data_IF_445089527741
#
_entry.id   IF_445089527741
#
_cell.length_a   1.000
_cell.length_b   1.000
_cell.length_c   1.000
_cell.angle_alpha   90.00
_cell.angle_beta   90.00
_cell.angle_gamma   90.00
#
_symmetry.space_group_name_H-M   'P 1'
#
loop_
_entity.id
_entity.type
_entity.pdbx_description
1 polymer ?
#
# COMPACT_ATOMS: atom_id res chain seq x y z
N UNK A 1 38.51 -2.06 -11.24
CA UNK A 1 36.88 -1.87 -11.53
C UNK A 1 36.31 -1.82 -9.78
N UNK A 2 36.75 -2.76 -9.44
CA UNK A 2 36.31 -2.82 -7.46
C UNK A 2 37.63 -3.51 -7.16
N UNK A 3 38.26 -2.42 -6.07
CA UNK A 3 39.05 -2.00 -5.76
C UNK A 3 38.83 -2.43 -3.81
N UNK A 4 37.90 -2.77 -3.60
CA UNK A 4 37.58 -3.56 -2.10
C UNK A 4 36.56 -4.15 -1.88
N UNK A 5 36.78 -5.57 -2.07
CA UNK A 5 35.64 -6.59 -1.91
C UNK A 5 34.85 -6.58 -1.07
N UNK A 6 35.08 -6.39 0.35
CA UNK A 6 34.28 -6.25 1.47
C UNK A 6 33.38 -4.98 1.85
N UNK A 7 33.85 -4.25 1.29
CA UNK A 7 32.95 -2.83 1.12
C UNK A 7 31.62 -3.24 0.20
N UNK A 8 32.26 -3.64 -0.73
CA UNK A 8 30.80 -4.30 -2.07
C UNK A 8 30.06 -4.99 -1.23
N UNK A 9 30.50 -6.74 -0.78
CA UNK A 9 29.56 -6.81 0.21
C UNK A 9 28.44 -6.50 1.35
N UNK A 10 29.28 -5.38 1.66
CA UNK A 10 28.30 -4.80 3.00
C UNK A 10 27.06 -3.98 2.17
N UNK A 11 27.74 -3.55 1.14
CA UNK A 11 26.83 -2.18 0.49
C UNK A 11 25.49 -3.16 -0.38
N UNK A 12 26.17 -4.22 -0.99
CA UNK A 12 24.81 -5.18 -1.38
C UNK A 12 24.02 -5.38 -0.07
N UNK A 13 24.55 -5.91 0.83
CA UNK A 13 24.16 -6.66 2.05
C UNK A 13 22.87 -5.75 2.35
N UNK A 14 23.54 -4.25 2.79
CA UNK A 14 22.81 -3.35 3.32
C UNK A 14 21.28 -3.26 2.42
N UNK A 15 21.66 -3.12 0.65
CA UNK A 15 20.86 -2.59 0.06
C UNK A 15 19.34 -3.58 -0.19
N UNK A 16 19.84 -4.97 0.05
CA UNK A 16 19.35 -6.26 0.21
C UNK A 16 18.34 -5.95 1.55
N UNK A 17 18.87 -5.54 3.06
CA UNK A 17 18.15 -5.92 3.55
C UNK A 17 17.06 -4.24 3.75
N UNK A 18 17.45 -3.43 3.10
CA UNK A 18 16.58 -2.33 2.95
C UNK A 18 15.62 -2.54 2.41
N UNK A 19 15.99 -3.42 1.06
CA UNK A 19 14.80 -3.62 -0.32
C UNK A 19 13.66 -4.90 0.69
N UNK A 20 14.10 -5.89 1.11
CA UNK A 20 13.22 -7.14 2.30
C UNK A 20 12.69 -6.37 3.23
N UNK A 21 13.03 -5.31 4.21
CA UNK A 21 12.28 -4.60 4.38
C UNK A 21 10.86 -3.41 4.01
N UNK A 22 11.44 -3.08 2.65
CA UNK A 22 10.20 -2.19 2.27
C UNK A 22 9.46 -3.22 1.13
N UNK A 23 9.55 -4.54 1.63
CA UNK A 23 8.44 -5.34 0.40
C UNK A 23 6.97 -5.29 1.13
N UNK A 24 6.22 -4.48 0.28
CA UNK A 24 4.83 -4.23 -0.02
C UNK A 24 4.01 -5.05 -0.03
N UNK A 25 4.39 -6.51 0.69
CA UNK A 25 3.53 -7.56 0.41
C UNK A 25 3.22 -8.63 1.47
N UNK A 26 2.54 -9.40 1.95
CA UNK A 26 0.99 -9.10 1.87
C UNK A 26 -0.07 -7.82 2.30
N UNK A 27 0.53 -6.98 3.17
CA UNK A 27 0.27 -6.02 3.53
C UNK A 27 0.99 -4.33 3.16
N UNK A 28 0.43 -3.38 3.08
CA UNK A 28 0.68 -2.04 2.20
C UNK A 28 1.64 -2.00 3.17
N UNK A 29 3.25 -1.62 3.13
CA UNK A 29 4.01 -1.33 4.15
C UNK A 29 3.47 0.24 4.85
N UNK A 30 3.22 0.67 4.01
CA UNK A 30 2.84 2.79 3.90
C UNK A 30 1.43 2.61 3.21
N UNK A 31 0.37 3.26 4.17
CA UNK A 31 -0.91 3.89 3.85
C UNK A 31 -0.67 4.83 2.96
N UNK A 32 -1.21 4.80 1.86
CA UNK A 32 -1.43 5.98 1.01
C UNK A 32 -1.88 7.54 1.64
N UNK A 33 -1.41 8.24 1.64
CA UNK A 33 -1.89 9.60 1.60
C UNK A 33 -1.71 10.37 3.30
N UNK A 34 -1.24 9.20 4.08
CA UNK A 34 -0.74 9.48 5.34
C UNK A 34 0.32 10.32 5.69
N UNK A 35 1.48 10.63 4.70
CA UNK A 35 2.76 10.76 4.62
C UNK A 35 2.72 12.30 4.75
N UNK A 36 3.38 13.28 5.42
CA UNK A 36 3.90 14.59 5.13
C UNK A 36 5.23 14.71 4.71
N UNK A 37 6.28 13.89 4.39
CA UNK A 37 7.19 13.77 4.37
C UNK A 37 7.65 12.65 3.41
N UNK A 38 8.06 12.57 2.14
CA UNK A 38 8.97 11.26 1.71
C UNK A 38 10.37 11.18 0.93
N UNK A 39 11.50 10.63 1.64
CA UNK A 39 12.45 10.88 1.23
C UNK A 39 13.04 9.10 0.18
N UNK A 40 13.58 9.15 -0.60
CA UNK A 40 14.02 8.12 -0.79
C UNK A 40 12.68 7.24 -1.33
N UNK A 41 11.82 7.60 -1.63
CA UNK A 41 10.38 6.61 -1.84
C UNK A 41 9.87 6.31 -0.35
N UNK A 42 10.37 6.52 0.93
CA UNK A 42 10.13 6.00 2.61
C UNK A 42 9.80 7.58 3.03
N UNK A 43 8.71 6.83 3.37
CA UNK A 43 8.11 8.13 4.20
C UNK A 43 9.01 8.18 5.72
N UNK A 44 9.30 9.36 6.40
CA UNK A 44 9.98 9.48 7.25
C UNK A 44 9.45 10.76 8.45
N UNK A 45 8.41 11.40 7.90
CA UNK A 45 7.55 11.86 8.84
C UNK A 45 5.96 11.57 8.76
N UNK A 46 5.36 11.71 8.89
CA UNK A 46 3.51 12.00 9.18
C UNK A 46 2.91 12.43 9.99
N UNK A 47 1.53 12.85 10.07
CA UNK A 47 1.06 14.08 10.27
C UNK A 47 0.70 14.41 11.56
N UNK A 48 1.04 12.84 12.44
CA UNK A 48 1.19 12.53 13.77
C UNK A 48 2.76 12.87 14.24
N UNK A 49 3.54 12.82 13.64
CA UNK A 49 5.51 13.15 13.96
C UNK A 49 6.06 12.88 12.82
N UNK A 50 7.64 12.18 13.87
CA UNK A 50 8.55 11.59 13.18
C UNK A 50 8.62 10.67 13.16
N UNK A 51 8.80 9.33 11.99
CA UNK A 51 8.96 7.86 11.81
C UNK A 51 10.31 7.93 11.86
N UNK A 52 11.19 7.49 13.15
CA UNK A 52 12.27 7.37 13.52
C UNK A 52 12.58 5.61 12.84
N UNK A 53 11.74 4.81 11.79
CA UNK A 53 12.03 3.82 11.30
C UNK A 53 12.53 4.25 9.62
N UNK A 54 11.38 5.11 9.75
CA UNK A 54 11.40 5.99 7.89
C UNK A 54 13.08 6.17 8.22
N UNK A 55 13.89 7.20 9.15
CA UNK A 55 14.81 7.36 8.87
C UNK A 55 16.17 6.86 9.16
N UNK A 56 15.74 5.61 9.94
CA UNK A 56 17.05 4.59 9.91
C UNK A 56 16.83 3.84 8.46
N UNK A 57 16.00 3.64 7.64
CA UNK A 57 16.15 3.33 6.54
C UNK A 57 16.83 4.18 5.55
N UNK A 58 16.66 5.38 5.77
CA UNK A 58 16.98 6.19 5.14
C UNK A 58 18.85 6.47 5.20
N UNK A 59 19.09 5.99 6.57
CA UNK A 59 20.60 6.56 7.35
C UNK A 59 20.93 4.96 6.16
N UNK A 60 20.30 3.91 6.53
CA UNK A 60 20.78 2.51 5.66
C UNK A 60 21.31 2.92 4.40
N UNK A 61 20.65 3.31 3.68
CA UNK A 61 21.04 3.46 2.22
C UNK A 61 22.18 4.44 1.97
N UNK A 62 22.39 5.55 2.43
CA UNK A 62 23.43 6.15 3.07
C UNK A 62 24.40 5.88 2.80
N UNK A 63 24.64 4.82 4.18
CA UNK A 63 25.36 3.78 4.22
C UNK A 63 25.83 2.97 3.02
N UNK A 64 24.66 2.24 2.00
CA UNK A 64 25.09 1.17 1.37
C UNK A 64 25.42 1.91 0.33
N UNK A 65 25.35 3.12 -0.32
CA UNK A 65 25.73 4.10 -1.14
C UNK A 65 27.36 4.47 -0.78
N UNK A 66 27.87 4.61 0.48
CA UNK A 66 29.01 5.27 0.86
C UNK A 66 29.88 3.77 0.38
N UNK A 67 29.57 2.99 0.86
CA UNK A 67 30.31 1.59 0.64
C UNK A 67 30.09 1.42 -0.66
N UNK A 68 29.46 1.34 -0.90
CA UNK A 68 29.60 1.05 -2.30
C UNK A 68 30.47 2.11 -3.48
N UNK A 69 30.68 3.59 -3.39
CA UNK A 69 31.64 4.10 -3.71
C UNK A 69 32.80 3.66 -3.11
N UNK A 70 33.40 3.73 -2.09
CA UNK A 70 34.04 3.01 -1.69
C UNK A 70 34.84 1.68 -1.97
N UNK A 71 33.58 0.78 -2.62
CA UNK A 71 33.95 -0.12 -3.31
C UNK A 71 34.52 -0.48 -4.32
N UNK A 72 34.50 0.88 -5.39
CA UNK A 72 34.46 1.17 -6.95
C UNK A 72 35.61 1.97 -7.37
N UNK A 73 36.79 1.89 -8.33
CA UNK A 73 37.06 2.88 -8.76
C UNK A 73 36.48 3.20 -9.77
N UNK A 74 35.81 2.90 -11.13
CA UNK A 74 35.48 3.39 -11.83
C UNK A 74 33.22 3.28 -12.03
N UNK A 75 33.16 4.28 -12.52
CA UNK A 75 31.55 4.72 -12.75
C UNK A 75 30.97 4.67 -11.45
N UNK A 76 31.44 5.00 -10.39
CA UNK A 76 31.25 5.07 -9.00
C UNK A 76 29.55 5.67 -8.99
N UNK A 77 29.05 7.13 -9.72
CA UNK A 77 28.01 7.93 -9.60
C UNK A 77 27.00 7.08 -10.34
N UNK A 78 27.46 6.27 -11.23
CA UNK A 78 26.30 5.75 -12.05
C UNK A 78 25.82 4.87 -11.75
N UNK A 79 26.80 3.67 -11.19
CA UNK A 79 26.29 2.71 -10.27
C UNK A 79 25.40 3.68 -8.78
N UNK A 80 25.92 3.92 -8.05
CA UNK A 80 25.14 4.94 -6.97
C UNK A 80 23.79 5.03 -7.57
N UNK A 81 23.30 6.00 -8.46
CA UNK A 81 22.43 6.43 -9.17
C UNK A 81 21.59 5.23 -9.50
N UNK A 82 22.38 4.15 -10.53
CA UNK A 82 21.35 2.96 -10.47
C UNK A 82 21.17 2.03 -9.32
N UNK A 83 21.96 2.19 -8.56
CA UNK A 83 21.21 1.37 -7.25
C UNK A 83 20.33 2.15 -6.41
N UNK A 84 19.81 3.18 -6.01
CA UNK A 84 19.51 4.08 -5.64
C UNK A 84 17.53 3.54 -6.54
N UNK A 85 17.54 3.96 -7.89
CA UNK A 85 16.24 3.52 -8.27
C UNK A 85 16.12 2.42 -8.34
N UNK A 86 17.06 1.14 -7.72
CA UNK A 86 16.96 -0.23 -8.34
C UNK A 86 16.17 -0.13 -6.92
N UNK A 87 16.63 0.05 -5.24
CA UNK A 87 15.84 0.07 -4.12
C UNK A 87 14.39 0.46 -3.94
N UNK A 88 14.53 1.53 -4.82
CA UNK A 88 13.10 1.56 -5.25
C UNK A 88 11.75 1.05 -6.09
N UNK A 89 12.29 0.25 -7.40
CA UNK A 89 11.69 0.09 -7.94
C UNK A 89 11.81 -1.60 -7.94
N UNK A 90 12.38 -2.04 -7.08
CA UNK A 90 12.62 -3.59 -7.43
C UNK A 90 11.59 -4.36 -6.54
N UNK A 91 11.31 -3.81 -5.17
CA UNK A 91 10.42 -4.23 -4.18
C UNK A 91 8.95 -4.41 -4.80
N UNK A 92 8.59 -3.33 -5.44
CA UNK A 92 7.46 -3.03 -5.95
C UNK A 92 7.32 -3.94 -7.00
N UNK A 93 8.34 -4.07 -8.25
CA UNK A 93 8.13 -5.15 -9.12
C UNK A 93 8.06 -6.70 -8.86
N UNK A 94 8.95 -7.01 -7.71
CA UNK A 94 8.55 -8.30 -7.45
C UNK A 94 7.44 -8.57 -6.69
N UNK A 95 7.47 -7.79 -5.98
CA UNK A 95 5.43 -8.19 -5.35
C UNK A 95 4.60 -7.94 -6.54
N UNK A 96 4.52 -7.20 -7.38
CA UNK A 96 3.37 -7.39 -8.37
C UNK A 96 3.57 -8.22 -9.38
N UNK A 97 5.33 -9.14 -9.75
CA UNK A 97 5.54 -9.95 -9.75
C UNK A 97 4.96 -11.61 -9.64
N UNK A 98 5.26 -11.31 -8.11
CA UNK A 98 4.61 -12.41 -7.43
C UNK A 98 2.97 -12.17 -7.21
N UNK A 99 2.40 -11.19 -7.22
CA UNK A 99 0.42 -11.79 -7.43
C UNK A 99 0.04 -11.87 -8.68
N UNK A 100 1.18 -11.72 -9.69
CA UNK A 100 0.63 -11.90 -10.86
C UNK A 100 0.92 -13.45 -11.60
N UNK A 101 2.02 -14.21 -10.53
CA UNK A 101 2.63 -15.58 -11.45
C UNK A 101 2.26 -16.48 -10.65
N UNK A 102 2.88 -16.16 -9.22
CA UNK A 102 2.55 -17.37 -8.04
C UNK A 102 1.59 -16.91 -6.95
N UNK A 103 1.08 -15.97 -6.77
CA UNK A 103 -0.14 -15.98 -5.76
C UNK A 103 -1.51 -16.57 -6.07
N UNK A 104 -2.27 -17.03 -4.87
CA UNK A 104 -3.49 -17.61 -5.29
C UNK A 104 -4.20 -16.74 -4.11
N UNK A 105 -5.82 -17.40 -4.22
CA UNK A 105 -7.09 -16.31 -3.44
C UNK A 105 -6.54 -15.18 -2.97
N UNK A 106 -6.60 -14.41 -1.87
CA UNK A 106 -6.75 -13.30 -1.84
C UNK A 106 -5.52 -12.43 -2.17
N UNK A 107 -4.35 -13.28 -2.36
CA UNK A 107 -2.73 -12.88 -2.28
C UNK A 107 -2.94 -12.07 -3.82
N UNK A 108 -3.47 -13.04 -4.63
CA UNK A 108 -3.44 -12.69 -6.08
C UNK A 108 -4.83 -11.64 -7.07
N UNK A 109 -5.46 -11.19 -5.35
CA UNK A 109 -6.36 -10.42 -5.77
C UNK A 109 -5.28 -8.50 -5.81
N UNK A 110 -5.66 -7.77 -7.26
CA UNK A 110 -5.04 -6.28 -6.41
C UNK A 110 -6.02 -5.47 -6.55
N UNK A 111 -5.98 -4.47 -5.94
CA UNK A 111 -6.69 -3.42 -5.80
C UNK A 111 -6.05 -2.18 -6.65
N UNK A 112 -7.61 -1.55 -7.09
CA UNK A 112 -7.04 -0.22 -8.07
C UNK A 112 -7.23 0.89 -7.47
N UNK A 113 -6.35 2.15 -6.28
CA UNK A 113 -6.86 3.27 -5.34
C UNK A 113 -7.19 3.99 -6.23
N UNK A 114 -6.62 4.26 -7.54
CA UNK A 114 -6.53 5.27 -8.71
C UNK A 114 -8.35 4.97 -9.28
N UNK A 115 -9.02 3.63 -9.36
CA UNK A 115 -9.87 3.45 -10.24
C UNK A 115 -10.90 3.56 -9.31
N UNK A 116 -10.89 3.81 -7.69
CA UNK A 116 -11.63 3.54 -6.56
C UNK A 116 -12.41 4.79 -6.59
N UNK A 117 -13.59 4.83 -5.78
CA UNK A 117 -14.44 5.69 -5.30
C UNK A 117 -15.31 6.00 -4.29
N UNK A 118 -15.36 6.50 -3.36
CA UNK A 118 -16.49 6.56 -2.33
C UNK A 118 -17.07 7.95 -2.12
N UNK A 119 -18.09 8.11 -2.40
CA UNK A 119 -19.13 8.86 -2.92
C UNK A 119 -20.15 9.50 -1.17
N UNK A 120 -20.31 10.08 -0.09
CA UNK A 120 -21.10 10.41 0.39
C UNK A 120 -22.10 11.26 0.21
N UNK A 121 -22.93 10.97 -0.05
CA UNK A 121 -24.41 12.18 0.09
C UNK A 121 -25.48 11.80 1.06
N UNK A 122 -25.85 13.52 0.99
CA UNK A 122 -26.67 13.38 2.52
C UNK A 122 -27.94 13.17 2.02
N UNK A 123 -28.62 11.72 2.71
CA UNK A 123 -29.81 11.85 2.52
C UNK A 123 -31.11 11.88 3.47
N UNK A 124 -30.91 13.39 3.65
CA UNK A 124 -32.09 13.59 4.83
C UNK A 124 -31.20 14.73 6.05
N UNK A 125 -32.23 14.78 7.26
CA UNK A 125 -31.61 15.44 8.34
C UNK A 125 -30.18 15.03 9.06
N UNK A 126 -30.67 13.58 9.08
CA UNK A 126 -28.92 12.95 10.33
C UNK A 126 -28.81 11.79 9.43
N UNK A 127 -29.03 11.07 7.75
CA UNK A 127 -29.30 9.83 7.12
C UNK A 127 -28.27 10.35 6.26
N UNK A 128 -26.85 9.85 5.73
CA UNK A 128 -26.22 9.64 4.75
C UNK A 128 -26.10 8.02 3.83
N UNK A 129 -26.25 8.56 2.84
CA UNK A 129 -26.09 7.60 1.61
C UNK A 129 -24.32 7.63 1.11
N UNK A 130 -23.68 6.09 1.72
CA UNK A 130 -21.91 6.10 1.70
C UNK A 130 -22.35 5.19 0.21
N UNK A 131 -21.68 5.40 -1.25
CA UNK A 131 -21.22 4.50 -2.13
C UNK A 131 -20.17 4.69 -2.52
N UNK A 132 -20.04 3.41 -2.54
CA UNK A 132 -18.20 2.85 -2.76
C UNK A 132 -18.03 2.32 -4.53
N UNK A 133 -17.70 2.59 -5.02
CA UNK A 133 -17.43 1.43 -6.57
C UNK A 133 -15.64 1.54 -6.46
N UNK A 134 -15.04 0.33 -5.83
CA UNK A 134 -14.14 -0.54 -6.10
C UNK A 134 -13.37 -1.41 -6.55
N UNK A 135 -12.33 -0.82 -7.27
CA UNK A 135 -11.86 -2.04 -8.62
C UNK A 135 -10.76 -2.64 -8.13
N UNK A 136 -11.52 -4.10 -8.52
CA UNK A 136 -10.18 -5.42 -8.03
C UNK A 136 -9.83 -6.21 -9.14
N UNK A 137 -8.68 -6.69 -9.49
CA UNK A 137 -8.70 -8.01 -10.40
C UNK A 137 -7.88 -8.93 -9.83
N UNK A 138 -8.44 -10.50 -10.26
CA UNK A 138 -8.14 -10.93 -9.86
C UNK A 138 -6.57 -11.63 -10.83
N UNK A 139 -6.00 -12.16 -10.64
CA UNK A 139 -4.73 -12.49 -11.36
C UNK A 139 -4.44 -13.83 -11.10
N UNK A 140 -5.23 -14.69 -10.66
CA UNK A 140 -5.32 -16.01 -10.85
C UNK A 140 -6.33 -16.61 -11.95
N UNK A 141 -6.31 -18.13 -12.08
CA UNK A 141 -7.25 -18.58 -12.77
C UNK A 141 -8.38 -19.15 -11.96
N UNK A 142 -8.46 -19.00 -11.03
CA UNK A 142 -9.24 -19.48 -10.14
C UNK A 142 -10.65 -18.36 -9.73
N UNK A 143 -11.47 -18.40 -9.09
CA UNK A 143 -12.36 -17.72 -8.69
C UNK A 143 -11.97 -17.25 -6.89
N UNK A 144 -11.97 -16.19 -6.61
CA UNK A 144 -11.74 -15.91 -5.54
C UNK A 144 -12.78 -15.41 -4.73
N UNK A 145 -13.23 -15.74 -3.88
CA UNK A 145 -13.89 -15.22 -2.28
C UNK A 145 -13.57 -14.45 -1.51
N UNK A 146 -13.77 -13.17 -0.67
CA UNK A 146 -13.80 -12.27 -0.02
C UNK A 146 -14.84 -11.17 0.66
N UNK A 147 -13.95 -11.30 2.17
CA UNK A 147 -14.94 -10.29 2.57
C UNK A 147 -14.06 -9.22 2.73
N UNK A 148 -14.43 -8.25 2.58
CA UNK A 148 -14.10 -6.60 2.47
C UNK A 148 -14.15 -5.76 3.76
N UNK A 149 -13.32 -5.03 4.17
CA UNK A 149 -13.67 -3.98 5.46
C UNK A 149 -13.01 -2.75 4.95
N UNK A 150 -13.48 -1.51 5.36
CA UNK A 150 -12.81 -0.22 5.38
C UNK A 150 -11.39 -0.02 6.60
N UNK A 151 -10.51 0.12 6.19
CA UNK A 151 -9.93 1.16 7.09
C UNK A 151 -9.62 2.10 7.24
N UNK A 152 -9.33 2.97 8.86
CA UNK A 152 -9.39 3.93 9.43
C UNK A 152 -8.10 4.70 8.58
N UNK A 153 -8.01 5.75 8.03
CA UNK A 153 -6.87 6.65 7.48
C UNK A 153 -6.85 7.34 8.94
N UNK A 154 -5.26 7.34 8.95
CA UNK A 154 -4.66 8.20 9.67
C UNK A 154 -4.91 9.69 10.14
N UNK A 155 -4.69 10.51 11.47
CA UNK A 155 -4.82 11.61 11.65
C UNK A 155 -4.91 12.72 10.52
N UNK A 156 -5.79 13.22 11.36
CA UNK A 156 -5.90 14.90 9.85
C UNK A 156 -7.48 14.68 9.50
N UNK A 157 -8.16 12.96 9.05
CA UNK A 157 -9.09 13.10 8.43
C UNK A 157 -10.47 12.01 9.01
N UNK A 158 -10.42 12.83 10.64
CA UNK A 158 -11.51 12.17 11.53
C UNK A 158 -12.37 11.82 11.13
N UNK A 159 -13.35 12.53 10.38
CA UNK A 159 -14.96 13.01 10.42
C UNK A 159 -15.05 11.17 8.83
N UNK A 160 -14.01 11.71 8.07
CA UNK A 160 -13.89 10.41 6.83
C UNK A 160 -14.01 8.99 7.70
N UNK A 161 -12.74 8.93 8.86
CA UNK A 161 -12.35 7.65 9.65
C UNK A 161 -13.67 7.45 10.61
N UNK A 162 -14.82 8.24 11.10
CA UNK A 162 -15.67 7.84 11.66
C UNK A 162 -17.35 7.23 10.49
N UNK A 163 -17.07 8.03 9.53
CA UNK A 163 -18.10 7.30 8.61
C UNK A 163 -17.57 5.93 7.86
N UNK A 164 -16.53 5.71 7.87
CA UNK A 164 -15.15 4.37 7.53
C UNK A 164 -16.13 3.70 8.58
N UNK A 165 -16.02 3.45 10.08
CA UNK A 165 -16.15 3.21 11.00
C UNK A 165 -18.17 2.52 10.93
N UNK A 166 -18.56 3.76 10.73
CA UNK A 166 -20.23 3.53 10.93
C UNK A 166 -20.33 2.73 9.43
N UNK A 167 -19.68 2.44 8.46
CA UNK A 167 -20.23 1.79 7.35
C UNK A 167 -19.54 0.56 7.43
N UNK A 168 -18.30 0.19 8.02
CA UNK A 168 -18.11 -1.31 8.63
C UNK A 168 -18.95 -2.02 9.68
N UNK A 169 -20.09 -1.45 10.27
CA UNK A 169 -20.96 -1.38 11.11
C UNK A 169 -21.92 -2.52 10.51
N UNK A 170 -21.92 -1.59 9.10
CA UNK A 170 -23.09 -2.98 8.25
C UNK A 170 -22.37 -3.78 6.95
N UNK A 171 -21.12 -3.96 7.59
CA UNK A 171 -20.09 -5.45 7.27
C UNK A 171 -20.11 -6.39 7.48
N UNK A 172 -18.54 -7.11 7.44
CA UNK A 172 -18.00 -7.22 6.02
C UNK A 172 -18.85 -7.40 5.28
N UNK A 173 -18.40 -6.78 4.18
CA UNK A 173 -19.23 -7.01 2.44
C UNK A 173 -18.22 -8.22 1.86
N UNK A 174 -19.38 -8.81 2.03
CA UNK A 174 -19.22 -10.09 0.23
C UNK A 174 -18.32 -9.62 -0.69
N UNK A 175 -17.40 -10.13 -1.54
CA UNK A 175 -17.30 -10.30 -3.21
C UNK A 175 -16.25 -11.45 -3.59
N UNK A 176 -16.64 -11.50 -4.75
CA UNK A 176 -16.24 -12.44 -5.26
C UNK A 176 -15.72 -11.95 -6.81
N UNK A 177 -14.66 -12.53 -7.49
CA UNK A 177 -13.98 -12.65 -8.82
C UNK A 177 -13.81 -13.24 -9.08
N UNK A 178 -14.28 -14.03 -10.62
CA UNK A 178 -14.09 -14.56 -11.72
C UNK A 178 -12.71 -15.00 -11.61
N UNK A 179 -11.74 -16.34 -12.12
CA UNK A 179 -10.55 -16.07 -12.92
C UNK A 179 -10.38 -15.26 -13.75
N UNK A 180 -9.08 -14.58 -13.74
CA UNK A 180 -8.57 -13.36 -14.57
C UNK A 180 -9.77 -12.30 -14.66
N UNK A 181 -10.36 -12.00 -13.54
CA UNK A 181 -11.66 -10.82 -13.74
C UNK A 181 -10.99 -9.52 -13.21
N UNK A 182 -11.23 -8.49 -14.17
CA UNK A 182 -11.16 -7.33 -13.38
C UNK A 182 -12.89 -6.71 -13.36
N UNK A 183 -13.34 -6.77 -12.05
CA UNK A 183 -14.38 -5.78 -11.70
C UNK A 183 -14.35 -4.62 -10.93
N UNK A 184 -15.77 -3.97 -10.71
CA UNK A 184 -16.26 -3.15 -9.95
C UNK A 184 -16.80 -3.62 -9.05
N UNK A 185 -16.49 -3.29 -7.68
CA UNK A 185 -17.64 -3.73 -6.75
C UNK A 185 -18.03 -3.23 -5.70
N UNK A 186 -19.51 -2.63 -5.95
CA UNK A 186 -20.27 -1.56 -5.57
C UNK A 186 -20.95 -1.87 -4.18
N UNK A 187 -20.46 -0.73 -3.53
CA UNK A 187 -21.22 -0.81 -2.13
C UNK A 187 -21.61 0.08 -1.54
N UNK A 188 -23.19 -0.14 -1.38
CA UNK A 188 -24.29 1.42 -0.79
C UNK A 188 -24.59 0.52 0.37
N UNK A 189 -24.80 1.49 1.56
CA UNK A 189 -25.41 1.76 2.53
C UNK A 189 -25.46 3.16 2.97
N UNK A 190 -26.80 3.10 4.08
CA UNK A 190 -27.14 4.27 4.76
C UNK A 190 -26.60 4.25 6.12
N UNK A 191 -25.99 5.47 6.43
CA UNK A 191 -25.48 4.95 7.62
C UNK A 191 -26.02 6.45 8.35
N UNK A 192 -26.35 6.95 9.88
CA UNK A 192 -26.35 7.65 10.43
C UNK A 192 -25.13 8.27 10.69
N UNK A 193 -25.30 9.82 9.77
CA UNK A 193 -24.31 10.90 10.64
C UNK A 193 -24.66 12.32 11.04
N UNK A 194 -24.29 12.57 12.13
CA UNK A 194 -24.47 13.72 12.86
C UNK A 194 -23.24 14.64 12.49
N UNK A 195 -23.09 15.49 11.22
CA UNK A 195 -22.27 16.36 11.63
C UNK A 195 -21.25 16.74 9.96
N UNK A 196 -21.61 15.79 8.98
CA UNK A 196 -20.60 15.59 8.00
C UNK A 196 -21.45 15.98 6.45
N UNK A 197 -21.51 17.03 5.89
CA UNK A 197 -21.78 17.21 4.96
C UNK A 197 -22.00 16.77 3.52
N UNK A 198 -21.46 15.50 3.91
CA UNK A 198 -20.74 14.99 2.50
C UNK A 198 -19.63 15.07 2.01
N UNK A 199 -19.36 14.43 0.62
CA UNK A 199 -18.14 14.40 0.04
C UNK A 199 -17.57 13.36 -0.80
N UNK A 200 -16.66 13.72 -1.17
CA UNK A 200 -15.59 11.92 -2.03
C UNK A 200 -14.59 11.91 -1.84
N UNK A 201 -13.72 10.60 -1.47
CA UNK A 201 -12.55 10.11 -1.74
C UNK A 201 -11.89 9.13 -2.33
N UNK A 202 -10.62 9.28 -2.82
CA UNK A 202 -10.71 8.13 -4.13
C UNK A 202 -9.65 7.82 -3.08
N UNK A 203 -9.05 6.04 -3.07
CA UNK A 203 -8.74 4.99 -2.87
C UNK A 203 -8.67 5.13 -1.31
N UNK A 204 -9.70 4.64 -1.16
CA UNK A 204 -10.04 3.84 0.62
C UNK A 204 -8.79 2.83 1.32
N UNK A 205 -8.30 2.99 1.78
CA UNK A 205 -7.98 1.83 2.63
C UNK A 205 -8.70 0.78 2.67
N UNK A 206 -8.59 -0.91 2.29
CA UNK A 206 -8.84 -1.64 2.52
C UNK A 206 -8.22 -2.81 2.85
N UNK A 207 -9.53 -3.77 3.76
CA UNK A 207 -8.86 -4.84 4.06
C UNK A 207 -9.70 -5.97 3.39
N UNK A 208 -9.15 -6.81 2.99
CA UNK A 208 -9.71 -8.26 2.36
C UNK A 208 -9.14 -9.29 2.84
N UNK A 209 -10.46 -10.24 3.46
CA UNK A 209 -10.31 -11.28 4.09
C UNK A 209 -10.45 -12.36 3.20
N UNK A 210 -9.93 -13.98 3.11
CA UNK A 210 -10.56 -14.45 2.29
C UNK A 210 -10.88 -15.57 3.04
N UNK A 211 -11.96 -16.98 2.58
CA UNK A 211 -12.77 -17.88 3.11
C UNK A 211 -11.31 -18.29 3.79
N UNK A 212 -10.06 -19.04 2.90
CA UNK A 212 -8.99 -19.44 4.18
C UNK A 212 -8.20 -18.84 5.60
N UNK A 213 -9.04 -17.86 5.34
CA UNK A 213 -8.69 -16.73 6.57
C UNK A 213 -6.97 -15.90 6.46
N UNK A 214 -7.02 -15.66 5.14
CA UNK A 214 -5.44 -14.76 4.79
C UNK A 214 -6.65 -13.46 4.39
N UNK A 215 -5.31 -12.75 4.99
CA UNK A 215 -6.01 -11.32 5.13
C UNK A 215 -4.96 -10.47 3.98
N UNK A 216 -5.46 -9.79 3.67
CA UNK A 216 -4.46 -8.60 3.01
C UNK A 216 -5.10 -6.95 2.95
N UNK A 217 -3.90 -5.89 2.87
CA UNK A 217 -4.33 -4.98 3.50
C UNK A 217 -4.30 -4.14 1.65
N UNK A 218 -4.32 -2.81 1.94
CA UNK A 218 -4.45 -2.06 0.28
C UNK A 218 -4.28 -0.16 1.02
#
# INVERSE_FOLDING_TARGET
>A
MIIHKGYLITSLSLFFVVMALNFPFPHATYQSGVHSMVVLGIPVSTADGIMWFGWLYVAMIVAAVVFLVKALDKYKLRLALLSLLLVNVMPIATASAFERTVASGVYAVSYDSSASVCEFNRSGNERMKAECELTFTNHSDEAVFFTLSFMERYSGYKEFNEILSLLNEYGPFEASLDGSERKVVSISAEVESSGFDGGSFNGPNLKIEGDDGKTRTY
#
